data_IF_283869784332
#
_entry.id   IF_283869784332
#
_cell.length_a   1.000
_cell.length_b   1.000
_cell.length_c   1.000
_cell.angle_alpha   90.00
_cell.angle_beta   90.00
_cell.angle_gamma   90.00
#
_symmetry.space_group_name_H-M   'P 1'
#
loop_
_entity.id
_entity.type
_entity.pdbx_description
1 polymer ?
#
# COMPACT_ATOMS: atom_id res chain seq x y z
N UNK A 1 7.34 -36.66 -11.13
CA UNK A 1 7.04 -35.24 -11.74
C UNK A 1 7.32 -33.88 -11.00
N UNK A 2 8.56 -33.19 -11.04
CA UNK A 2 8.41 -32.04 -10.14
C UNK A 2 7.99 -30.69 -11.39
N UNK A 3 6.34 -30.16 -10.29
CA UNK A 3 5.54 -29.61 -10.83
C UNK A 3 6.66 -28.11 -10.92
N UNK A 4 6.77 -27.49 -12.21
CA UNK A 4 7.46 -26.48 -12.76
C UNK A 4 6.89 -24.98 -11.83
N UNK A 5 8.29 -24.64 -11.00
CA UNK A 5 7.63 -23.77 -10.16
C UNK A 5 8.23 -22.35 -10.46
N UNK A 6 6.96 -21.18 -10.51
CA UNK A 6 7.81 -19.92 -11.15
C UNK A 6 8.70 -19.05 -10.21
N UNK A 7 9.79 -18.12 -10.72
CA UNK A 7 10.45 -17.91 -9.79
C UNK A 7 9.63 -16.65 -8.72
N UNK A 8 9.17 -15.98 -9.30
CA UNK A 8 7.58 -14.64 -9.15
C UNK A 8 6.67 -15.00 -9.75
N UNK A 9 5.51 -14.74 -8.96
CA UNK A 9 4.15 -14.81 -9.58
C UNK A 9 3.49 -13.44 -8.49
N UNK A 10 2.91 -12.62 -9.26
CA UNK A 10 2.30 -11.54 -9.13
C UNK A 10 0.27 -11.38 -9.41
N UNK A 11 0.06 -11.30 -7.80
CA UNK A 11 -1.38 -11.27 -8.17
C UNK A 11 -2.03 -9.74 -8.20
N UNK A 12 -2.76 -9.46 -9.02
CA UNK A 12 -3.24 -7.81 -9.06
C UNK A 12 -4.97 -7.91 -7.88
N UNK A 13 -5.36 -7.16 -7.59
CA UNK A 13 -6.88 -7.99 -6.93
C UNK A 13 -7.12 -6.30 -6.50
N UNK A 14 -8.28 -6.29 -6.79
CA UNK A 14 -9.11 -5.01 -6.86
C UNK A 14 -11.03 -5.17 -7.25
N UNK A 15 -11.19 -4.27 -7.04
CA UNK A 15 -12.94 -4.13 -6.95
C UNK A 15 -13.41 -4.15 -8.63
N UNK A 16 -14.69 -4.87 -9.10
CA UNK A 16 -14.53 -5.14 -10.61
C UNK A 16 -15.51 -3.64 -10.95
N UNK A 17 -15.94 -2.88 -9.84
CA UNK A 17 -17.22 -1.93 -10.25
C UNK A 17 -15.73 -0.60 -10.47
N UNK A 18 -14.48 -0.67 -9.61
CA UNK A 18 -13.77 0.43 -10.27
C UNK A 18 -12.32 0.45 -11.04
N UNK A 19 -13.23 0.90 -12.20
CA UNK A 19 -12.22 1.31 -13.70
C UNK A 19 -11.23 1.90 -13.56
N UNK A 20 -11.05 2.56 -12.33
CA UNK A 20 -10.07 3.10 -12.63
C UNK A 20 -8.29 2.04 -11.81
N UNK A 21 -9.09 1.16 -11.11
CA UNK A 21 -8.36 0.00 -10.50
C UNK A 21 -7.88 -0.92 -11.67
N UNK A 22 -8.69 -1.23 -12.72
CA UNK A 22 -8.92 -2.01 -13.83
C UNK A 22 -7.80 -1.41 -14.69
N UNK A 23 -7.70 0.13 -15.02
CA UNK A 23 -6.66 0.94 -15.81
C UNK A 23 -5.61 0.20 -15.37
N UNK A 24 -5.28 0.72 -13.83
CA UNK A 24 -4.00 0.41 -13.53
C UNK A 24 -3.25 -1.01 -13.00
N UNK A 25 -4.52 -2.08 -13.16
CA UNK A 25 -4.66 -3.50 -13.02
C UNK A 25 -3.34 -3.98 -14.26
N UNK A 26 -4.76 -3.33 -15.42
CA UNK A 26 -3.96 -3.50 -17.22
C UNK A 26 -2.49 -3.11 -17.03
N UNK A 27 -2.53 -1.77 -16.73
CA UNK A 27 -1.32 -1.03 -17.10
C UNK A 27 -0.15 -1.91 -16.33
N UNK A 28 -0.34 -2.32 -15.22
CA UNK A 28 0.89 -2.61 -14.33
C UNK A 28 0.92 -4.34 -15.09
N UNK A 29 0.09 -5.04 -15.56
CA UNK A 29 0.06 -6.23 -16.60
C UNK A 29 0.90 -5.54 -17.68
N UNK A 30 0.91 -4.67 -17.91
CA UNK A 30 1.67 -4.57 -19.53
C UNK A 30 3.14 -3.95 -19.09
N UNK A 31 3.23 -3.46 -17.90
CA UNK A 31 4.64 -3.62 -17.47
C UNK A 31 5.58 -4.69 -17.34
N UNK A 32 4.55 -5.60 -16.20
CA UNK A 32 5.51 -7.18 -16.12
C UNK A 32 5.56 -8.08 -16.57
N UNK A 33 4.06 -8.15 -17.72
CA UNK A 33 3.94 -9.24 -18.29
C UNK A 33 4.71 -9.18 -19.61
N UNK A 34 4.57 -10.17 -20.31
CA UNK A 34 5.40 -9.51 -22.05
C UNK A 34 3.82 -9.46 -22.96
N UNK A 35 4.28 -8.66 -23.88
CA UNK A 35 3.61 -7.97 -24.73
C UNK A 35 3.59 -9.31 -25.77
N UNK A 36 2.25 -10.21 -26.37
CA UNK A 36 2.44 -11.17 -27.26
C UNK A 36 2.52 -10.83 -28.10
N UNK A 37 1.68 -9.29 -28.78
CA UNK A 37 1.88 -8.43 -29.41
C UNK A 37 3.15 -7.87 -30.14
N UNK A 38 4.17 -8.02 -29.23
CA UNK A 38 5.27 -7.40 -29.46
C UNK A 38 6.36 -7.94 -28.92
N UNK A 39 6.74 -9.38 -29.01
CA UNK A 39 7.35 -10.29 -28.87
C UNK A 39 9.12 -10.13 -29.34
N UNK A 40 9.07 -9.03 -29.62
CA UNK A 40 10.83 -9.08 -29.71
C UNK A 40 11.26 -7.39 -28.90
N UNK A 41 9.82 -7.40 -27.69
CA UNK A 41 10.03 -6.26 -27.18
C UNK A 41 10.42 -7.46 -25.90
N UNK A 42 12.01 -6.69 -25.04
CA UNK A 42 12.31 -7.42 -23.80
C UNK A 42 11.67 -6.89 -22.59
N UNK A 43 10.39 -7.65 -22.77
CA UNK A 43 9.91 -7.31 -21.03
C UNK A 43 10.22 -8.54 -19.93
N UNK A 44 9.43 -7.88 -18.52
CA UNK A 44 10.09 -8.95 -17.96
C UNK A 44 9.76 -9.99 -17.55
N UNK A 45 8.56 -10.59 -18.52
CA UNK A 45 8.16 -11.85 -18.33
C UNK A 45 7.56 -12.47 -17.33
N UNK A 46 6.77 -11.57 -16.19
CA UNK A 46 6.45 -12.01 -14.93
C UNK A 46 5.03 -12.79 -15.28
N UNK A 47 4.99 -13.77 -14.77
CA UNK A 47 3.14 -14.08 -14.72
C UNK A 47 2.44 -13.40 -13.46
N UNK A 48 1.44 -12.59 -14.34
CA UNK A 48 0.47 -11.62 -13.69
C UNK A 48 -1.25 -12.65 -13.65
N UNK A 49 -1.34 -12.51 -12.58
CA UNK A 49 -2.85 -13.25 -12.68
C UNK A 49 -4.15 -12.13 -12.11
N UNK A 50 -4.57 -11.95 -12.32
CA UNK A 50 -6.24 -11.44 -11.69
C UNK A 50 -6.68 -12.03 -11.11
N UNK A 51 -7.48 -11.17 -9.88
CA UNK A 51 -8.61 -11.24 -8.69
C UNK A 51 -9.54 -10.13 -8.45
N UNK A 52 -10.48 -9.99 -9.49
CA UNK A 52 -11.41 -8.83 -9.75
C UNK A 52 -12.73 -9.56 -9.47
N UNK A 53 -12.54 -10.36 -10.19
CA UNK A 53 -14.26 -11.11 -10.20
C UNK A 53 -14.62 -11.73 -9.31
N UNK A 54 -15.69 -12.18 -8.48
CA UNK A 54 -15.89 -12.86 -7.56
C UNK A 54 -16.29 -14.50 -8.34
N UNK A 55 -15.88 -15.63 -7.70
CA UNK A 55 -15.54 -17.23 -8.11
C UNK A 55 -17.46 -17.16 -8.52
N UNK A 56 -17.51 -17.85 -9.49
CA UNK A 56 -18.83 -18.89 -9.47
C UNK A 56 -19.30 -19.93 -8.02
N UNK A 57 -20.24 -19.29 -7.76
CA UNK A 57 -20.75 -19.83 -6.19
C UNK A 57 -20.18 -19.43 -5.02
N UNK A 58 -19.42 -17.89 -5.25
CA UNK A 58 -18.53 -17.59 -3.74
C UNK A 58 -18.61 -16.22 -3.80
N UNK A 59 -18.58 -15.38 -2.31
CA UNK A 59 -18.61 -13.82 -2.80
C UNK A 59 -17.30 -13.27 -2.93
N UNK A 60 -16.30 -14.38 -2.70
CA UNK A 60 -15.06 -13.64 -2.96
C UNK A 60 -14.22 -14.19 -4.25
N UNK A 61 -12.97 -13.55 -5.22
CA UNK A 61 -12.47 -13.81 -5.73
C UNK A 61 -11.90 -15.35 -5.72
N UNK A 62 -11.41 -15.60 -6.60
CA UNK A 62 -10.64 -17.39 -6.51
C UNK A 62 -9.49 -16.92 -5.77
N UNK A 63 -9.26 -18.03 -4.82
CA UNK A 63 -8.23 -18.08 -4.09
C UNK A 63 -6.66 -18.09 -4.47
N UNK A 64 -5.85 -17.73 -3.65
CA UNK A 64 -4.12 -17.39 -4.22
C UNK A 64 -3.49 -19.46 -3.81
N UNK A 65 -3.23 -19.72 -4.62
CA UNK A 65 -2.37 -20.67 -4.45
C UNK A 65 -0.63 -20.36 -4.46
N UNK A 66 -0.34 -19.98 -3.01
CA UNK A 66 0.93 -20.19 -2.83
C UNK A 66 2.00 -20.91 -2.56
N UNK A 67 1.54 -22.30 -3.68
CA UNK A 67 2.57 -23.09 -3.53
C UNK A 67 3.34 -23.08 -5.04
N UNK A 68 2.64 -22.52 -5.77
CA UNK A 68 3.16 -22.55 -7.09
C UNK A 68 3.74 -21.77 -7.40
N UNK A 69 4.59 -20.94 -6.70
CA UNK A 69 5.92 -20.24 -6.88
C UNK A 69 6.68 -19.65 -5.91
N UNK A 70 8.13 -19.43 -6.20
CA UNK A 70 9.06 -19.33 -4.76
C UNK A 70 8.90 -17.72 -4.20
N UNK A 71 8.47 -16.97 -4.69
CA UNK A 71 8.04 -15.89 -4.78
C UNK A 71 6.68 -15.43 -4.96
N UNK A 72 5.95 -14.68 -3.81
CA UNK A 72 4.47 -14.19 -4.51
C UNK A 72 4.16 -13.17 -4.00
N UNK A 73 4.17 -12.23 -4.67
CA UNK A 73 3.53 -10.55 -4.16
C UNK A 73 1.86 -10.69 -4.79
N UNK A 74 1.48 -9.95 -3.84
CA UNK A 74 0.12 -9.58 -3.83
C UNK A 74 -0.02 -8.04 -3.94
N UNK A 75 -0.30 -7.81 -5.15
CA UNK A 75 -0.66 -6.07 -5.24
C UNK A 75 -2.51 -5.94 -4.73
N UNK A 76 -2.53 -5.18 -3.97
CA UNK A 76 -4.04 -4.97 -3.76
C UNK A 76 -4.39 -3.25 -3.98
N UNK A 77 -5.53 -2.80 -5.26
CA UNK A 77 -5.45 -1.64 -5.51
C UNK A 77 -6.54 -1.56 -4.72
N UNK A 78 -6.38 -0.85 -3.41
CA UNK A 78 -7.83 -0.24 -2.74
C UNK A 78 -8.45 0.71 -2.75
N UNK A 79 -9.54 0.98 -3.26
CA UNK A 79 -10.49 1.98 -3.38
C UNK A 79 -11.53 1.85 -2.65
N UNK A 80 -12.78 3.16 -2.66
CA UNK A 80 -13.64 3.02 -1.90
C UNK A 80 -14.58 1.91 -1.73
N UNK A 81 -14.67 1.81 -3.19
CA UNK A 81 -15.81 -0.01 -3.55
C UNK A 81 -14.99 -1.04 -2.72
N UNK A 82 -14.33 -1.17 -2.93
CA UNK A 82 -12.69 -2.38 -2.00
C UNK A 82 -13.21 -2.68 -0.64
N UNK A 83 -13.28 -0.88 0.21
CA UNK A 83 -13.87 -1.13 1.49
C UNK A 83 -14.84 -1.40 1.71
N UNK A 84 -15.68 -0.43 1.09
CA UNK A 84 -17.55 -0.75 1.07
C UNK A 84 -17.81 -2.37 0.85
N UNK A 85 -17.24 -3.32 0.67
CA UNK A 85 -17.39 -4.74 0.02
C UNK A 85 -16.89 -5.23 0.95
N UNK A 86 -16.99 -5.68 1.67
CA UNK A 86 -16.44 -6.45 3.46
C UNK A 86 -16.22 -7.87 2.92
N UNK A 87 -16.78 -7.98 1.54
CA UNK A 87 -16.09 -9.79 1.02
C UNK A 87 -14.31 -9.32 0.53
N UNK A 88 -14.13 -8.25 -0.22
CA UNK A 88 -13.05 -7.97 -0.65
C UNK A 88 -12.04 -7.55 1.09
N UNK A 89 -12.53 -7.22 1.78
CA UNK A 89 -11.79 -6.54 2.96
C UNK A 89 -11.11 -8.30 3.65
N UNK A 90 -12.35 -8.63 3.70
CA UNK A 90 -11.87 -10.54 4.79
C UNK A 90 -11.26 -11.25 3.50
N UNK A 91 -11.46 -11.42 1.74
CA UNK A 91 -10.44 -11.98 1.58
C UNK A 91 -8.95 -11.12 1.44
N UNK A 92 -8.91 -10.65 1.66
CA UNK A 92 -7.54 -9.32 1.67
C UNK A 92 -6.78 -10.49 3.26
N UNK A 93 -7.62 -9.90 4.13
CA UNK A 93 -7.35 -10.46 5.62
C UNK A 93 -6.90 -11.78 5.58
N UNK A 94 -7.53 -12.83 4.74
CA UNK A 94 -7.15 -14.35 4.33
C UNK A 94 -5.88 -14.47 4.32
N UNK A 95 -5.21 -13.54 2.66
CA UNK A 95 -4.37 -13.55 2.23
C UNK A 95 -3.12 -13.00 2.81
N UNK A 96 -3.19 -12.01 4.12
CA UNK A 96 -2.04 -11.22 4.60
C UNK A 96 -1.81 -12.36 5.72
N UNK A 97 -2.54 -13.15 6.51
CA UNK A 97 -2.60 -14.37 7.19
C UNK A 97 -2.05 -15.57 6.60
N UNK A 98 -1.97 -15.63 5.21
CA UNK A 98 -1.35 -16.49 4.69
C UNK A 98 0.22 -16.13 4.54
N UNK A 99 0.11 -15.22 4.06
CA UNK A 99 1.42 -14.34 4.05
C UNK A 99 2.85 -13.85 5.24
N UNK A 100 2.04 -14.12 6.11
CA UNK A 100 2.86 -13.96 7.27
C UNK A 100 2.72 -15.78 7.48
N UNK A 101 2.19 -16.74 7.72
CA UNK A 101 2.54 -18.03 8.28
C UNK A 101 3.75 -18.41 7.28
N UNK A 102 4.28 -17.88 6.40
CA UNK A 102 5.31 -18.77 5.57
C UNK A 102 6.22 -17.80 5.74
N UNK A 103 7.16 -17.31 5.77
CA UNK A 103 8.34 -15.86 6.37
C UNK A 103 9.13 -16.21 4.66
N UNK A 104 8.94 -14.23 4.69
CA UNK A 104 10.16 -13.63 3.57
C UNK A 104 9.68 -14.21 2.06
N UNK A 105 8.91 -14.72 1.77
CA UNK A 105 8.79 -15.19 0.14
C UNK A 105 7.44 -14.75 -0.02
N UNK A 106 6.87 -14.15 0.45
CA UNK A 106 4.96 -13.77 -0.11
C UNK A 106 5.01 -12.45 0.77
N UNK A 107 4.37 -11.43 0.17
CA UNK A 107 3.87 -10.21 0.75
C UNK A 107 2.63 -9.64 -0.40
N UNK A 108 2.31 -9.09 1.04
CA UNK A 108 0.85 -7.98 0.29
C UNK A 108 1.65 -6.45 0.38
N UNK A 109 1.21 -6.16 -1.11
CA UNK A 109 1.13 -4.60 -1.46
C UNK A 109 0.34 -3.56 -1.64
N UNK A 110 -0.23 -3.58 -0.54
CA UNK A 110 -1.77 -2.25 -0.83
C UNK A 110 -1.03 -1.19 -1.37
N UNK A 111 -1.91 -0.47 -2.27
CA UNK A 111 -1.93 0.37 -2.99
C UNK A 111 -3.51 1.32 -2.87
N UNK A 112 -3.15 2.29 -2.21
CA UNK A 112 -4.39 3.53 -1.55
C UNK A 112 -4.73 3.89 -3.26
N UNK A 113 -5.45 3.96 -3.84
CA UNK A 113 -6.25 4.91 -4.64
C UNK A 113 -7.17 6.07 -3.93
N UNK A 114 -7.95 5.68 -3.22
CA UNK A 114 -8.62 6.39 -2.35
C UNK A 114 -8.15 7.04 -1.10
N UNK A 115 -8.76 7.62 -0.26
CA UNK A 115 -8.47 8.47 0.83
C UNK A 115 -9.03 7.44 2.28
N UNK A 116 -9.83 6.46 1.43
CA UNK A 116 -10.67 5.45 2.86
C UNK A 116 -10.22 4.39 2.47
N UNK A 117 -8.67 4.34 1.72
CA UNK A 117 -8.21 2.67 1.82
C UNK A 117 -7.18 2.28 2.95
N UNK A 118 -6.98 3.17 3.88
CA UNK A 118 -6.61 2.87 4.98
C UNK A 118 -7.50 2.09 6.02
N UNK A 119 -8.75 2.14 5.27
CA UNK A 119 -10.23 1.32 6.28
C UNK A 119 -10.46 0.31 5.98
N UNK A 120 -9.56 -0.04 4.80
CA UNK A 120 -10.19 -1.82 4.75
C UNK A 120 -9.74 -2.53 5.53
N UNK A 121 -9.12 -2.44 6.14
CA UNK A 121 -8.67 -3.91 7.34
C UNK A 121 -7.66 -3.55 8.36
N UNK A 122 -8.31 -3.43 9.85
CA UNK A 122 -7.36 -3.59 10.28
C UNK A 122 -5.50 -3.94 10.84
N UNK A 123 -5.81 -5.58 10.40
CA UNK A 123 -4.46 -6.18 10.14
C UNK A 123 -3.71 -5.46 9.31
N UNK A 124 -4.20 -4.78 8.23
CA UNK A 124 -2.99 -4.13 7.22
C UNK A 124 -2.27 -2.53 7.31
N UNK A 125 -3.11 -2.09 8.73
CA UNK A 125 -2.77 -0.91 9.62
C UNK A 125 -1.31 -0.87 9.25
N UNK A 126 -0.22 -2.17 10.00
CA UNK A 126 1.25 -2.06 9.84
C UNK A 126 1.94 -1.74 8.72
N UNK A 127 1.10 -2.16 7.60
CA UNK A 127 1.84 -1.97 5.93
C UNK A 127 1.72 -0.88 5.46
N UNK A 128 2.69 -0.21 5.01
CA UNK A 128 2.98 1.39 4.41
C UNK A 128 2.24 0.76 3.26
N UNK A 129 1.02 1.51 2.85
CA UNK A 129 0.52 1.51 1.71
C UNK A 129 1.32 2.39 0.31
N UNK A 130 1.44 1.89 -0.64
CA UNK A 130 2.23 2.90 -2.18
C UNK A 130 0.98 3.70 -1.98
N UNK A 131 0.80 4.98 -2.37
CA UNK A 131 -0.23 6.07 -2.46
C UNK A 131 -0.07 6.87 -3.67
N UNK A 132 -1.11 6.87 -4.12
CA UNK A 132 -1.62 7.47 -5.83
C UNK A 132 -2.16 8.75 -5.59
N UNK A 133 -1.34 9.64 -5.84
CA UNK A 133 -1.49 11.41 -5.83
C UNK A 133 -2.52 11.87 -6.81
N UNK A 134 -3.67 12.00 -6.95
CA UNK A 134 -4.14 12.66 -7.78
C UNK A 134 -4.23 14.31 -8.14
N UNK A 135 -3.32 14.72 -8.69
CA UNK A 135 -2.64 15.98 -8.71
C UNK A 135 -4.29 17.13 -8.78
N UNK A 136 -4.56 17.57 -7.44
CA UNK A 136 -5.85 18.94 -7.56
C UNK A 136 -4.99 19.57 -8.34
N UNK A 137 -5.53 20.14 -9.48
CA UNK A 137 -5.10 21.33 -10.49
C UNK A 137 -6.02 21.24 -11.63
N UNK A 138 -6.55 22.27 -12.05
CA UNK A 138 -7.30 22.83 -13.12
C UNK A 138 -6.55 23.30 -14.23
N UNK A 139 -6.54 23.30 -15.60
CA UNK A 139 -6.01 23.34 -16.50
C UNK A 139 -5.64 21.84 -17.61
N UNK A 140 -5.99 22.28 -18.66
CA UNK A 140 -6.06 20.42 -19.68
C UNK A 140 -3.96 20.12 -19.51
N UNK A 141 -3.81 18.91 -19.94
CA UNK A 141 -3.02 18.53 -20.40
C UNK A 141 -3.37 16.90 -20.42
N UNK A 142 -3.06 15.95 -21.42
CA UNK A 142 -3.39 14.98 -21.32
C UNK A 142 -1.92 14.20 -20.57
N UNK A 143 -1.14 14.94 -19.65
CA UNK A 143 0.03 14.32 -18.93
C UNK A 143 -0.53 13.76 -17.64
N UNK A 144 -2.08 13.97 -17.21
CA UNK A 144 -2.32 13.30 -15.86
C UNK A 144 -2.35 11.72 -15.97
N UNK A 145 -2.56 11.62 -16.89
CA UNK A 145 -2.45 9.85 -16.62
C UNK A 145 -0.75 9.16 -16.68
N UNK A 146 -0.27 9.86 -17.57
CA UNK A 146 1.44 9.21 -17.13
C UNK A 146 2.36 9.69 -15.76
N UNK A 147 1.43 10.17 -15.27
CA UNK A 147 1.98 10.60 -13.75
C UNK A 147 1.32 9.48 -12.80
N UNK A 148 0.00 8.98 -12.93
CA UNK A 148 -0.35 8.29 -11.82
C UNK A 148 0.25 6.55 -11.93
N UNK A 149 0.49 6.71 -13.54
CA UNK A 149 1.00 5.32 -13.92
C UNK A 149 2.37 4.93 -13.24
N UNK A 150 2.98 6.04 -13.56
CA UNK A 150 5.18 6.57 -12.99
C UNK A 150 4.43 6.47 -11.56
N UNK A 151 3.43 6.66 -10.50
CA UNK A 151 3.51 6.60 -9.03
C UNK A 151 3.37 5.49 -8.70
N UNK A 152 3.06 4.41 -9.63
CA UNK A 152 2.44 2.75 -8.98
C UNK A 152 4.16 2.22 -9.94
N UNK A 153 4.09 2.20 -10.72
CA UNK A 153 5.10 1.62 -11.30
C UNK A 153 6.39 1.41 -10.57
N UNK A 154 7.34 2.56 -10.28
CA UNK A 154 8.58 2.74 -9.31
C UNK A 154 8.42 2.06 -8.19
N UNK A 155 7.39 2.42 -7.26
CA UNK A 155 6.91 1.87 -5.67
C UNK A 155 7.08 0.46 -5.74
N UNK A 156 6.17 -0.14 -7.21
CA UNK A 156 5.76 -1.56 -6.98
C UNK A 156 7.11 -2.15 -7.64
N UNK A 157 7.96 -1.99 -8.92
CA UNK A 157 9.15 -2.50 -9.09
C UNK A 157 9.89 -2.67 -7.64
N UNK A 158 10.30 -1.78 -6.68
CA UNK A 158 11.30 -1.36 -6.03
C UNK A 158 10.77 -2.87 -5.19
N UNK A 159 9.35 -2.79 -4.51
CA UNK A 159 9.08 -3.62 -3.68
C UNK A 159 9.31 -5.20 -4.36
N UNK A 160 8.87 -5.04 -5.17
CA UNK A 160 9.31 -6.30 -6.22
C UNK A 160 10.86 -6.51 -5.90
N UNK A 161 11.86 -6.06 -6.47
CA UNK A 161 13.07 -5.89 -6.46
C UNK A 161 13.54 -6.03 -4.61
N UNK A 162 12.78 -5.85 -3.67
CA UNK A 162 13.14 -5.77 -2.34
C UNK A 162 12.72 -7.54 -2.08
N UNK A 163 11.17 -7.74 -2.38
CA UNK A 163 11.02 -9.45 -1.83
C UNK A 163 11.90 -10.02 -2.99
N UNK A 164 12.58 -10.44 -4.27
CA UNK A 164 13.34 -11.27 -4.64
C UNK A 164 14.74 -11.09 -3.97
N UNK A 165 15.45 -10.07 -3.95
CA UNK A 165 16.31 -10.00 -2.70
C UNK A 165 16.12 -10.60 -1.18
N UNK A 166 14.59 -11.08 -0.74
CA UNK A 166 14.82 -11.65 0.30
C UNK A 166 15.12 -10.26 1.33
N UNK A 167 14.60 -9.23 1.14
CA UNK A 167 15.50 -7.90 2.35
C UNK A 167 14.03 -8.18 3.25
N UNK A 168 14.07 -8.15 4.40
CA UNK A 168 13.08 -8.08 5.39
C UNK A 168 12.02 -7.17 5.53
N UNK A 169 10.80 -7.62 5.72
CA UNK A 169 9.62 -6.84 5.58
C UNK A 169 9.96 -5.64 6.74
N UNK A 170 9.41 -4.31 5.98
CA UNK A 170 9.39 -3.18 6.82
C UNK A 170 9.09 -3.47 8.72
N UNK A 171 8.15 -4.06 8.15
CA UNK A 171 7.41 -4.78 9.55
C UNK A 171 8.38 -5.19 10.80
N UNK A 172 9.04 -6.01 10.03
CA UNK A 172 9.66 -7.06 11.02
C UNK A 172 11.32 -6.47 11.06
N UNK A 173 11.88 -5.34 10.20
CA UNK A 173 12.69 -4.25 10.70
C UNK A 173 12.32 -3.75 11.99
N UNK A 174 11.09 -3.48 12.23
CA UNK A 174 10.32 -2.55 13.22
C UNK A 174 10.69 -3.33 14.70
N UNK A 175 10.54 -5.03 14.78
CA UNK A 175 10.94 -5.42 16.00
C UNK A 175 12.29 -4.93 16.56
N UNK A 176 13.45 -4.66 15.83
CA UNK A 176 14.20 -4.24 16.09
C UNK A 176 14.54 -2.96 16.65
N UNK A 177 13.75 -1.99 16.96
CA UNK A 177 13.52 -0.57 16.91
C UNK A 177 12.84 -0.90 18.14
N UNK A 178 12.95 -0.12 19.20
CA UNK A 178 12.03 0.25 20.38
C UNK A 178 11.13 0.92 20.12
N UNK A 179 10.40 1.60 18.85
CA UNK A 179 9.59 2.05 18.68
C UNK A 179 8.25 1.07 18.05
N UNK A 180 7.04 0.74 18.91
CA UNK A 180 6.08 0.18 18.57
C UNK A 180 5.30 1.19 17.58
N UNK A 181 5.19 0.54 16.12
CA UNK A 181 4.13 1.02 15.05
C UNK A 181 2.39 1.24 15.66
N UNK A 182 2.04 2.18 14.83
CA UNK A 182 2.08 3.54 14.30
C UNK A 182 3.05 4.15 15.23
N UNK A 183 4.43 4.91 14.22
CA UNK A 183 4.39 5.98 14.54
C UNK A 183 3.39 7.55 14.94
N UNK A 184 3.79 7.48 16.09
CA UNK A 184 3.13 8.49 17.07
C UNK A 184 4.03 10.13 16.89
N UNK A 185 3.27 10.88 16.38
CA UNK A 185 3.45 12.55 15.45
C UNK A 185 2.74 12.87 16.87
N UNK A 186 3.45 13.76 17.75
CA UNK A 186 3.14 15.06 18.80
C UNK A 186 3.07 15.68 18.02
N UNK A 187 2.10 16.65 17.61
CA UNK A 187 2.32 18.22 17.40
C UNK A 187 2.09 19.22 18.32
N UNK A 188 2.84 19.90 18.76
CA UNK A 188 3.27 20.55 20.04
C UNK A 188 2.90 22.26 19.22
N UNK A 189 2.42 23.02 19.44
CA UNK A 189 1.43 24.26 19.23
C UNK A 189 1.94 25.22 20.34
N UNK A 190 2.21 26.46 20.84
CA UNK A 190 2.09 27.56 21.92
C UNK A 190 0.89 27.72 22.07
N UNK A 191 0.27 28.13 23.30
CA UNK A 191 -1.16 28.71 23.90
C UNK A 191 -1.33 30.14 23.04
N UNK A 192 0.06 30.80 23.17
CA UNK A 192 -0.61 31.93 22.85
C UNK A 192 -0.22 32.41 21.36
N UNK A 193 0.03 31.17 20.23
CA UNK A 193 0.15 31.64 18.70
C UNK A 193 -1.41 31.37 18.36
N UNK A 194 -1.49 32.18 17.48
CA UNK A 194 -3.13 32.28 16.43
C UNK A 194 -2.35 30.63 15.38
N UNK A 195 -1.47 29.66 15.51
CA UNK A 195 -1.37 28.40 14.75
C UNK A 195 -2.44 27.22 15.61
N UNK A 196 -3.07 27.54 16.33
CA UNK A 196 -3.67 26.66 17.01
C UNK A 196 -4.50 25.85 15.70
N UNK A 197 -5.05 26.47 15.11
CA UNK A 197 -6.08 26.27 13.37
C UNK A 197 -5.41 25.40 12.64
N UNK A 198 -3.96 25.97 12.70
CA UNK A 198 -3.29 25.15 11.33
C UNK A 198 -2.56 23.87 12.32
N UNK A 199 -2.19 23.55 13.56
CA UNK A 199 -2.24 22.49 13.97
C UNK A 199 -3.12 21.37 13.83
N UNK A 200 -4.01 21.72 14.05
CA UNK A 200 -5.35 21.01 13.50
C UNK A 200 -5.50 20.79 12.27
N UNK A 201 -5.41 21.45 11.35
CA UNK A 201 -5.09 21.36 9.99
C UNK A 201 -4.55 20.42 9.20
N UNK A 202 -2.92 20.43 10.13
CA UNK A 202 -1.92 20.00 9.53
C UNK A 202 -2.21 18.44 10.26
N UNK A 203 -2.62 18.17 11.82
CA UNK A 203 -3.62 17.03 12.06
C UNK A 203 -4.19 16.24 11.40
N UNK A 204 -5.22 16.84 10.83
CA UNK A 204 -6.20 16.32 10.26
C UNK A 204 -6.02 15.89 8.66
N UNK A 205 -4.61 16.61 8.12
CA UNK A 205 -4.20 16.61 6.96
C UNK A 205 -3.32 14.95 7.17
N UNK A 206 -2.35 15.43 7.90
CA UNK A 206 -1.98 13.83 8.53
C UNK A 206 -2.64 12.47 8.95
N UNK A 207 -3.80 12.80 9.45
CA UNK A 207 -4.98 11.67 9.90
C UNK A 207 -5.51 11.40 8.96
N UNK A 208 -5.53 12.54 7.76
CA UNK A 208 -6.50 11.66 6.30
C UNK A 208 -5.47 11.14 5.69
N UNK A 209 -4.51 11.59 5.38
CA UNK A 209 -3.44 11.05 4.31
C UNK A 209 -2.21 10.03 4.66
N UNK A 210 -2.19 9.64 6.42
CA UNK A 210 -1.65 9.25 6.32
C UNK A 210 -1.71 7.96 7.36
N UNK A 211 -0.98 6.90 7.70
CA UNK A 211 -1.55 5.51 8.79
C UNK A 211 -0.40 6.35 9.83
N UNK A 212 0.01 7.85 10.44
CA UNK A 212 0.70 8.10 11.49
C UNK A 212 -0.75 7.94 12.41
N UNK A 213 -0.43 8.08 13.84
CA UNK A 213 -1.11 8.18 14.85
C UNK A 213 -0.56 9.76 15.36
N UNK A 214 -1.40 11.02 15.26
CA UNK A 214 -1.10 12.36 15.43
C UNK A 214 -2.12 12.37 17.09
N UNK A 215 -1.26 13.45 17.95
CA UNK A 215 -1.79 13.78 18.95
C UNK A 215 -1.16 15.23 19.19
N UNK A 216 -2.79 15.96 19.56
CA UNK A 216 -2.38 17.49 19.85
C UNK A 216 -2.23 17.68 21.06
N UNK A 217 -0.48 18.69 21.29
CA UNK A 217 -0.34 18.96 22.82
C UNK A 217 -0.24 20.46 22.97
N UNK A 218 -0.37 21.16 24.21
CA UNK A 218 -0.53 22.70 24.51
C UNK A 218 0.81 22.87 24.84
N UNK A 219 1.59 23.38 24.82
CA UNK A 219 3.00 23.55 25.66
C UNK A 219 2.77 24.80 26.34
N UNK A 220 2.77 25.17 27.63
CA UNK A 220 2.96 26.72 27.82
C UNK A 220 4.08 27.07 27.96
N UNK A 221 4.77 28.05 27.18
CA UNK A 221 6.16 28.76 27.18
C UNK A 221 6.14 29.72 28.27
N UNK A 222 6.49 29.25 29.63
CA UNK A 222 7.15 29.96 30.73
C UNK A 222 7.40 29.08 31.56
N UNK A 223 9.10 28.67 31.30
CA UNK A 223 9.97 28.45 32.22
C UNK A 223 11.69 28.66 31.90
N UNK A 224 11.87 30.09 31.56
CA UNK A 224 13.48 29.90 32.18
C UNK A 224 13.45 29.98 33.11
N UNK A 225 14.11 29.06 33.90
CA UNK A 225 14.91 29.05 34.87
C UNK A 225 15.83 27.77 35.27
N UNK A 226 17.16 28.84 34.92
CA UNK A 226 18.46 28.15 35.58
C UNK A 226 18.46 26.98 36.30
N UNK A 227 19.28 25.98 35.90
CA UNK A 227 20.13 25.06 36.70
C UNK A 227 21.50 25.77 36.72
N UNK A 228 21.81 26.31 37.52
CA UNK A 228 23.26 26.37 38.05
C UNK A 228 23.77 25.64 38.48
N UNK A 229 25.23 24.67 38.01
CA UNK A 229 26.25 23.84 38.66
C UNK A 229 26.14 23.95 40.20
N UNK A 230 25.49 23.48 40.82
CA UNK A 230 26.21 22.40 41.42
C UNK A 230 25.91 21.31 42.01
#
# INVERSE_FOLDING_TARGET
MSKYKTPLSVFIVWHPDNLEGQQMADFLYSVLCRDSSKPLIRSMGIPVYFRSTKAENKNQPIAIDFAESEFTAVIALVSDEFVIDKEYGNYLDKIFDECNSVSDKRRVYPIAISKNAFNVSAKLTPINFIRVTKAIGNVCSTDTKGNIFSQIKSPVLHELCRLLMNMKKATDEIDSLTISPPIKLFISHSKHDESKLDAAKFRDYINSQTQLKTFLTQTILHTVQTLETK
#
